data_IF_276585240007
#
_entry.id   IF_276585240007
#
_cell.length_a   1.000
_cell.length_b   1.000
_cell.length_c   1.000
_cell.angle_alpha   90.00
_cell.angle_beta   90.00
_cell.angle_gamma   90.00
#
_symmetry.space_group_name_H-M   'P 1'
#
loop_
_entity.id
_entity.type
_entity.pdbx_description
1 polymer ?
#
# COMPACT_ATOMS: atom_id res chain seq x y z
N UNK A 1 -18.06 -7.59 -11.16
CA UNK A 1 -17.74 -6.93 -9.25
C UNK A 1 -18.97 -7.09 -8.86
N UNK A 2 -20.58 -7.81 -8.98
CA UNK A 2 -21.11 -8.40 -8.16
C UNK A 2 -20.92 -10.03 -7.47
N UNK A 3 -19.75 -10.41 -7.38
CA UNK A 3 -19.73 -11.62 -6.60
C UNK A 3 -19.03 -11.35 -5.63
N UNK A 4 -18.79 -12.55 -4.52
CA UNK A 4 -18.41 -12.62 -3.12
C UNK A 4 -16.57 -12.87 -3.57
N UNK A 5 -15.83 -12.28 -3.08
CA UNK A 5 -14.49 -12.60 -2.92
C UNK A 5 -13.94 -12.88 -1.75
N UNK A 6 -12.72 -13.52 -1.40
CA UNK A 6 -11.98 -14.19 -0.81
C UNK A 6 -10.70 -14.48 -0.98
N UNK A 7 -9.66 -14.48 0.02
CA UNK A 7 -8.75 -15.01 -0.20
C UNK A 7 -8.27 -16.16 -0.96
N UNK A 8 -7.26 -16.10 -2.03
CA UNK A 8 -6.98 -17.57 -2.34
C UNK A 8 -5.33 -17.99 -1.86
N UNK A 9 -5.34 -18.39 -0.56
CA UNK A 9 -4.40 -18.93 -0.01
C UNK A 9 -3.25 -19.42 -0.88
N UNK A 10 -3.44 -20.60 -1.83
CA UNK A 10 -3.08 -21.30 -2.99
C UNK A 10 -2.12 -20.27 -3.47
N UNK A 11 -2.43 -19.55 -3.98
CA UNK A 11 -1.73 -17.93 -4.95
C UNK A 11 -0.95 -17.31 -4.44
N UNK A 12 -1.82 -17.06 -2.94
CA UNK A 12 -0.68 -15.72 -1.93
C UNK A 12 0.38 -17.15 -1.53
N UNK A 13 0.53 -18.26 -1.41
CA UNK A 13 1.83 -18.77 -1.58
C UNK A 13 2.55 -19.40 -2.38
N UNK A 14 1.86 -19.39 -3.87
CA UNK A 14 2.70 -19.05 -4.92
C UNK A 14 3.80 -17.54 -4.95
N UNK A 15 2.79 -16.97 -5.04
CA UNK A 15 3.45 -15.39 -4.81
C UNK A 15 4.47 -15.31 -4.00
N UNK A 16 4.59 -15.61 -2.73
CA UNK A 16 5.92 -15.43 -1.49
C UNK A 16 7.19 -16.30 -2.41
N UNK A 17 6.43 -17.99 -2.43
CA UNK A 17 7.56 -18.57 -3.01
C UNK A 17 8.65 -18.03 -4.43
N UNK A 18 8.04 -17.28 -5.12
CA UNK A 18 8.13 -16.75 -6.54
C UNK A 18 8.85 -15.69 -5.96
N UNK A 19 8.78 -15.03 -5.19
CA UNK A 19 8.97 -13.47 -4.63
C UNK A 19 10.11 -13.68 -3.36
N UNK A 20 10.54 -15.39 -3.13
CA UNK A 20 11.47 -15.65 -2.08
C UNK A 20 11.41 -15.25 -0.78
N UNK A 21 9.89 -15.09 -0.33
CA UNK A 21 9.25 -14.75 0.96
C UNK A 21 9.22 -16.31 1.38
N UNK A 22 10.15 -16.33 2.97
CA UNK A 22 10.08 -17.74 3.60
C UNK A 22 9.55 -17.32 4.95
N UNK A 23 9.64 -15.75 5.58
CA UNK A 23 8.50 -15.58 6.66
C UNK A 23 8.32 -14.02 6.72
N UNK A 24 6.97 -14.22 7.24
CA UNK A 24 6.33 -12.62 7.46
C UNK A 24 6.33 -12.26 8.69
N UNK A 25 7.09 -11.42 9.23
CA UNK A 25 7.47 -10.84 10.53
C UNK A 25 5.84 -10.12 10.69
N UNK A 26 5.56 -9.32 10.25
CA UNK A 26 4.57 -8.21 10.13
C UNK A 26 3.78 -7.87 9.04
N UNK A 27 2.53 -7.39 9.25
CA UNK A 27 1.73 -7.10 7.85
C UNK A 27 1.33 -5.40 8.25
N UNK A 28 1.40 -4.55 7.65
CA UNK A 28 0.59 -3.27 7.51
C UNK A 28 -0.26 -2.60 6.87
N UNK A 29 -1.68 -2.68 7.12
CA UNK A 29 -2.44 -2.08 6.67
C UNK A 29 -2.79 -0.74 6.85
N UNK A 30 -2.44 -0.29 5.59
CA UNK A 30 -2.84 1.27 5.47
C UNK A 30 -4.04 1.89 5.86
N UNK A 31 -4.90 1.02 5.26
CA UNK A 31 -6.48 1.04 4.95
C UNK A 31 -7.36 -0.34 5.26
N UNK A 32 -8.81 -0.28 5.24
CA UNK A 32 -9.06 -1.28 5.08
C UNK A 32 -10.27 -1.75 3.85
N UNK A 33 -10.16 -1.12 2.47
CA UNK A 33 -10.68 -1.49 1.00
C UNK A 33 -10.35 -3.33 1.08
N UNK A 34 -11.09 -3.52 0.54
CA UNK A 34 -10.72 -5.12 -0.32
C UNK A 34 -9.16 -5.87 -0.71
N UNK A 35 -9.12 -4.34 -1.56
CA UNK A 35 -7.38 -4.52 -1.75
C UNK A 35 -6.29 -4.32 -1.63
N UNK A 36 -6.66 -3.82 -0.35
CA UNK A 36 -5.53 -3.95 0.92
C UNK A 36 -5.39 -4.88 2.27
N UNK A 37 -6.80 -4.98 2.40
CA UNK A 37 -7.45 -6.36 3.38
C UNK A 37 -7.90 -7.54 3.20
N UNK A 38 -8.25 -7.95 2.02
CA UNK A 38 -8.54 -8.73 1.93
C UNK A 38 -7.94 -10.50 2.28
N UNK A 39 -6.54 -10.31 1.31
CA UNK A 39 -5.89 -11.51 2.30
C UNK A 39 -5.15 -11.44 3.45
N UNK A 40 -4.96 -10.49 3.99
CA UNK A 40 -4.56 -10.50 5.49
C UNK A 40 -4.87 -11.52 6.77
N UNK A 41 -6.05 -11.62 6.70
CA UNK A 41 -6.43 -12.35 7.64
C UNK A 41 -6.07 -13.74 7.23
N UNK A 42 -5.76 -13.95 6.28
CA UNK A 42 -5.00 -15.45 5.56
C UNK A 42 -3.76 -15.63 5.97
N UNK A 43 -2.85 -14.83 5.30
CA UNK A 43 -1.49 -14.03 5.92
C UNK A 43 -1.10 -14.51 7.59
N UNK A 44 -1.74 -13.93 7.98
CA UNK A 44 -1.74 -13.48 9.30
C UNK A 44 -2.10 -15.23 10.30
N UNK A 45 -3.00 -16.04 9.53
CA UNK A 45 -3.38 -17.09 10.13
C UNK A 45 -2.14 -17.86 10.22
N UNK A 46 -1.58 -18.25 8.87
CA UNK A 46 -0.94 -18.65 8.42
C UNK A 46 0.92 -18.88 9.03
N UNK A 47 0.99 -17.61 8.70
CA UNK A 47 2.37 -17.01 9.61
C UNK A 47 2.49 -16.68 10.76
N UNK A 48 1.29 -16.89 11.68
CA UNK A 48 1.55 -15.90 13.12
C UNK A 48 2.27 -15.19 13.21
N UNK A 49 1.91 -13.98 12.50
CA UNK A 49 2.80 -12.64 12.17
C UNK A 49 1.80 -11.25 13.24
N UNK A 50 2.46 -10.52 13.06
CA UNK A 50 2.01 -9.27 13.91
C UNK A 50 0.94 -8.46 12.65
N UNK A 51 0.10 -8.02 13.12
CA UNK A 51 -0.98 -7.25 12.03
C UNK A 51 -0.83 -5.70 12.55
N UNK A 52 -0.61 -4.59 11.67
CA UNK A 52 -0.95 -3.44 12.33
C UNK A 52 -2.14 -2.72 11.12
N UNK A 53 -2.86 -2.29 12.11
CA UNK A 53 -3.92 -1.85 11.13
C UNK A 53 -5.06 -1.50 11.94
N UNK A 54 -6.10 -0.05 10.95
CA UNK A 54 -6.96 0.92 11.52
C UNK A 54 -8.25 -0.37 12.15
N UNK A 55 -9.08 0.35 12.77
CA UNK A 55 -10.68 0.00 13.72
C UNK A 55 -11.00 -1.18 12.65
N UNK A 56 -11.31 -0.59 11.47
CA UNK A 56 -12.20 -1.06 10.26
C UNK A 56 -11.44 -2.39 9.39
N UNK A 57 -10.14 -2.48 9.79
CA UNK A 57 -9.35 -4.39 9.77
C UNK A 57 -9.62 -4.82 10.75
N UNK A 58 -9.33 -4.36 12.31
CA UNK A 58 -9.84 -5.06 13.40
C UNK A 58 -10.61 -6.10 13.29
N UNK A 59 -12.33 -5.27 12.82
CA UNK A 59 -13.17 -5.86 12.31
C UNK A 59 -12.96 -7.51 11.60
N UNK A 60 -12.53 -7.15 10.53
CA UNK A 60 -12.02 -7.78 9.61
C UNK A 60 -11.48 -9.02 10.10
N UNK A 61 -10.21 -9.05 10.65
CA UNK A 61 -9.80 -9.93 11.67
C UNK A 61 -10.25 -10.81 12.69
N UNK A 62 -10.93 -9.93 13.51
CA UNK A 62 -11.88 -10.67 14.49
C UNK A 62 -12.90 -11.83 13.81
N UNK A 63 -13.59 -10.86 12.82
CA UNK A 63 -14.55 -12.04 11.97
C UNK A 63 -14.47 -13.27 10.92
N UNK A 64 -12.26 -12.91 11.25
CA UNK A 64 -12.06 -14.35 10.94
C UNK A 64 -11.19 -15.59 12.24
N UNK A 65 -12.17 -14.81 13.28
CA UNK A 65 -11.86 -15.91 14.46
C UNK A 65 -10.72 -15.44 14.73
N UNK A 66 -9.22 -15.64 13.75
CA UNK A 66 -7.80 -14.97 14.49
C UNK A 66 -7.91 -13.93 16.24
N UNK A 67 -7.17 -14.85 16.73
CA UNK A 67 -6.94 -14.39 18.17
C UNK A 67 -6.99 -13.09 18.30
N UNK A 68 -8.06 -12.34 19.27
CA UNK A 68 -7.46 -11.00 19.23
C UNK A 68 -6.57 -10.98 20.53
N UNK A 69 -5.50 -11.64 20.29
CA UNK A 69 -4.45 -11.81 21.01
C UNK A 69 -3.58 -10.50 20.81
N UNK A 70 -3.18 -9.74 21.74
CA UNK A 70 -2.36 -8.34 21.70
C UNK A 70 -1.27 -8.72 21.19
N UNK A 71 -0.89 -9.95 20.93
CA UNK A 71 0.79 -10.54 20.37
C UNK A 71 0.29 -10.49 18.71
N UNK A 72 -0.78 -10.54 18.23
CA UNK A 72 -0.88 -10.92 16.67
C UNK A 72 -1.53 -9.90 15.61
N UNK A 73 -2.57 -8.59 16.77
CA UNK A 73 -2.93 -7.77 16.33
C UNK A 73 -2.65 -6.32 17.44
N UNK A 74 -2.14 -5.78 16.06
CA UNK A 74 -2.31 -4.10 16.64
C UNK A 74 -3.25 -3.06 15.88
N UNK A 75 -4.42 -2.73 16.96
CA UNK A 75 -5.13 -2.16 16.43
C UNK A 75 -4.26 -0.32 16.66
N UNK A 76 -4.03 0.71 14.93
CA UNK A 76 -3.88 1.67 15.32
C UNK A 76 -5.02 2.79 15.47
N UNK A 77 -4.61 3.52 16.56
CA UNK A 77 -6.01 3.86 17.27
C UNK A 77 -5.61 5.35 16.80
N UNK A 78 -5.08 5.94 16.37
CA UNK A 78 -4.70 7.62 16.15
C UNK A 78 -3.83 7.70 15.37
N UNK A 79 -3.36 8.89 14.24
CA UNK A 79 -2.35 9.76 13.69
C UNK A 79 -1.31 9.65 14.54
N UNK A 80 -0.04 10.03 13.60
CA UNK A 80 1.11 9.41 14.65
C UNK A 80 1.46 8.33 15.33
N UNK A 81 0.78 7.10 15.27
CA UNK A 81 0.79 5.91 16.42
C UNK A 81 2.56 5.27 15.52
N UNK A 82 3.01 5.08 16.92
CA UNK A 82 4.33 4.69 16.71
C UNK A 82 4.44 3.20 17.37
N UNK A 83 5.35 2.67 16.53
CA UNK A 83 5.07 0.91 16.97
C UNK A 83 6.74 0.43 16.69
N UNK A 84 7.54 -0.16 17.42
CA UNK A 84 8.91 -0.63 17.36
C UNK A 84 8.39 -1.79 17.02
N UNK A 85 9.65 -2.46 16.19
CA UNK A 85 8.98 -3.86 15.44
C UNK A 85 10.56 -3.99 15.21
N UNK A 86 10.98 -5.15 16.10
CA UNK A 86 12.62 -5.53 16.23
C UNK A 86 13.84 -4.09 15.36
N UNK A 87 14.26 -4.14 14.96
CA UNK A 87 15.36 -2.81 14.64
C UNK A 87 14.12 -1.92 13.62
N UNK A 88 12.97 -1.76 13.14
CA UNK A 88 12.00 -0.97 12.77
C UNK A 88 11.28 -0.20 13.76
N UNK A 89 11.59 1.02 13.17
CA UNK A 89 10.10 2.03 13.79
C UNK A 89 8.95 1.98 12.84
N UNK A 90 7.89 1.73 13.33
CA UNK A 90 6.89 1.65 11.75
C UNK A 90 5.88 3.07 12.69
N UNK A 91 5.64 4.54 12.11
CA UNK A 91 4.93 5.24 12.08
C UNK A 91 3.49 5.36 11.12
N UNK A 92 2.59 5.52 11.98
CA UNK A 92 0.97 5.34 10.63
C UNK A 92 0.38 6.99 11.17
N UNK A 93 0.76 7.54 10.20
CA UNK A 93 0.38 8.90 10.06
C UNK A 93 -0.99 9.25 8.80
N UNK A 94 -1.36 10.37 9.34
CA UNK A 94 -2.86 10.03 8.84
C UNK A 94 -2.75 10.72 7.64
N UNK A 95 -3.48 10.08 6.68
CA UNK A 95 -4.03 10.07 5.51
C UNK A 95 -5.10 10.28 4.96
N UNK A 96 -5.57 10.95 3.91
CA UNK A 96 -7.20 10.73 3.09
C UNK A 96 -6.55 10.36 1.48
N UNK A 97 -8.02 9.28 1.40
CA UNK A 97 -8.51 8.38 0.73
C UNK A 97 -8.45 9.18 -0.95
N UNK A 98 -8.15 8.84 -2.02
CA UNK A 98 -7.99 9.60 -3.32
C UNK A 98 -9.59 9.70 -3.77
N UNK A 99 -9.85 11.14 -3.64
CA UNK A 99 -11.35 11.44 -3.80
C UNK A 99 -12.10 11.30 -5.09
N UNK A 100 -11.22 10.67 -6.51
CA UNK A 100 -12.03 11.19 -8.11
C UNK A 100 -13.39 10.37 -8.26
N UNK A 101 -13.45 9.23 -7.10
CA UNK A 101 -14.49 8.63 -7.79
C UNK A 101 -15.86 8.46 -6.58
N UNK A 102 -16.23 9.88 -6.69
CA UNK A 102 -17.50 9.94 -5.16
C UNK A 102 -18.51 9.23 -5.03
N UNK A 103 -18.82 8.65 -6.75
CA UNK A 103 -19.59 7.29 -6.88
C UNK A 103 -19.55 5.89 -6.38
N UNK A 104 -18.31 5.12 -6.27
CA UNK A 104 -18.21 4.42 -5.95
C UNK A 104 -17.62 4.18 -4.58
N UNK A 105 -17.03 5.31 -4.14
CA UNK A 105 -16.87 6.07 -2.95
C UNK A 105 -17.71 5.80 -1.68
N UNK A 106 -19.27 5.86 -1.76
CA UNK A 106 -20.19 6.11 -1.20
C UNK A 106 -20.56 4.24 -0.83
N UNK A 107 -19.79 3.41 -1.52
CA UNK A 107 -20.30 1.87 -1.18
C UNK A 107 -18.90 1.48 -0.40
N UNK A 108 -17.69 2.30 -0.40
CA UNK A 108 -16.78 1.55 0.19
C UNK A 108 -16.25 2.83 1.63
N UNK A 109 -17.01 3.76 1.42
CA UNK A 109 -16.42 4.80 2.39
C UNK A 109 -17.20 4.36 4.29
N UNK A 110 -16.41 4.92 4.76
CA UNK A 110 -17.31 4.82 6.38
C UNK A 110 -16.20 3.97 6.90
N UNK A 111 -16.59 2.91 7.95
CA UNK A 111 -16.23 1.91 8.83
C UNK A 111 -16.38 1.09 8.60
N UNK A 112 -16.00 -0.21 8.95
CA UNK A 112 -16.52 -1.91 9.43
C UNK A 112 -16.98 -1.50 10.59
N UNK A 113 -18.55 -1.97 11.03
CA UNK A 113 -18.70 -1.91 12.32
C UNK A 113 -19.31 -2.61 13.17
N UNK A 114 -19.39 -4.32 12.01
CA UNK A 114 -19.58 -5.38 13.10
C UNK A 114 -18.33 -6.21 11.87
N UNK A 115 -17.82 -7.19 12.88
CA UNK A 115 -16.69 -8.31 12.20
C UNK A 115 -17.87 -9.10 11.36
N UNK A 116 -16.62 -9.76 10.12
CA UNK A 116 -17.43 -10.19 9.26
C UNK A 116 -16.19 -11.43 8.52
N UNK A 117 -16.45 -12.10 7.79
CA UNK A 117 -15.74 -13.12 7.07
C UNK A 117 -15.39 -12.88 5.89
N UNK A 118 -14.59 -13.49 5.48
CA UNK A 118 -14.69 -13.72 3.94
C UNK A 118 -14.83 -15.19 3.63
N UNK A 119 -15.92 -15.71 2.34
CA UNK A 119 -16.32 -14.73 1.56
C UNK A 119 -17.47 -13.92 1.52
N UNK A 120 -17.12 -12.79 1.21
CA UNK A 120 -18.01 -11.67 1.40
C UNK A 120 -17.97 -10.12 0.51
N UNK A 121 -18.75 -9.52 0.19
CA UNK A 121 -19.12 -8.53 -1.00
C UNK A 121 -18.06 -7.61 -0.92
N UNK A 122 -17.04 -7.39 -1.48
CA UNK A 122 -16.12 -5.97 -1.52
C UNK A 122 -16.72 -4.84 -0.86
N UNK A 123 -18.29 -4.02 -0.70
CA UNK A 123 -18.82 -3.74 -0.35
C UNK A 123 -18.60 -3.45 1.12
N UNK A 124 -18.29 -4.84 1.70
CA UNK A 124 -17.76 -4.85 3.18
C UNK A 124 -17.15 -3.96 3.82
N UNK A 125 -16.01 -4.14 2.61
CA UNK A 125 -14.85 -3.69 3.22
C UNK A 125 -14.53 -2.21 3.09
N UNK A 126 -15.11 -1.51 4.53
CA UNK A 126 -15.11 -0.17 4.19
C UNK A 126 -13.59 0.88 4.43
N UNK A 127 -13.47 1.60 4.06
CA UNK A 127 -12.09 2.28 3.85
C UNK A 127 -11.62 2.41 5.79
N UNK A 128 -12.47 2.82 6.34
CA UNK A 128 -12.10 3.92 7.94
C UNK A 128 -11.11 4.14 7.92
N UNK A 129 -10.17 4.89 8.66
CA UNK A 129 -8.83 5.73 8.77
C UNK A 129 -8.03 5.38 7.47
N UNK A 130 -7.67 6.05 6.89
CA UNK A 130 -6.31 6.09 6.11
C UNK A 130 -4.85 6.55 7.08
N UNK A 131 -3.96 5.41 6.53
CA UNK A 131 -2.58 5.85 6.84
C UNK A 131 -1.52 5.86 6.16
N UNK A 132 -0.47 6.86 5.47
CA UNK A 132 1.01 6.94 5.24
C UNK A 132 1.50 6.06 5.78
N UNK A 133 2.36 5.17 5.59
CA UNK A 133 3.30 3.93 6.52
C UNK A 133 4.72 4.74 6.73
N UNK A 134 5.29 5.32 7.55
CA UNK A 134 6.89 5.25 7.42
C UNK A 134 7.25 4.09 8.45
N UNK A 135 8.57 4.06 7.82
CA UNK A 135 9.20 2.89 8.29
C UNK A 135 10.64 3.51 8.51
N UNK A 136 10.85 3.65 9.06
CA UNK A 136 12.75 4.18 10.13
C UNK A 136 13.21 2.27 10.08
N UNK A 137 14.53 2.55 9.87
CA UNK A 137 15.77 1.58 9.71
C UNK A 137 17.13 2.06 9.68
N UNK A 138 17.80 1.67 10.87
CA UNK A 138 19.31 2.56 10.51
C UNK A 138 19.84 2.24 9.58
N UNK A 139 19.81 1.33 8.42
CA UNK A 139 19.79 1.74 7.19
C UNK A 139 19.41 2.53 6.04
N UNK A 140 18.08 3.41 6.59
CA UNK A 140 17.15 4.22 5.61
C UNK A 140 15.79 4.16 6.15
N UNK A 141 15.28 4.91 5.62
CA UNK A 141 13.46 5.41 5.91
C UNK A 141 12.90 5.19 4.66
N UNK A 142 11.84 4.38 5.05
CA UNK A 142 10.93 4.53 3.28
C UNK A 142 9.24 5.06 4.08
N UNK A 143 8.68 5.70 3.11
CA UNK A 143 7.47 6.32 3.35
C UNK A 143 6.28 5.47 2.29
N UNK A 144 5.01 5.07 2.59
CA UNK A 144 4.27 4.11 1.58
C UNK A 144 2.95 4.74 2.22
N UNK A 145 2.72 5.53 0.65
CA UNK A 145 1.28 5.99 0.77
C UNK A 145 0.37 4.91 -0.08
N UNK A 146 -0.57 4.64 0.81
CA UNK A 146 -1.56 3.32 0.50
C UNK A 146 -2.30 3.77 -0.62
N UNK A 147 -3.03 5.24 -0.68
CA UNK A 147 -3.71 6.05 -2.22
C UNK A 147 -3.40 7.30 -2.23
N UNK A 148 -3.80 7.74 -3.11
CA UNK A 148 -3.37 8.99 -3.94
C UNK A 148 -4.12 10.52 -3.24
N UNK A 149 -4.03 10.37 -1.93
CA UNK A 149 -4.42 11.36 -1.10
C UNK A 149 -3.76 11.92 0.18
N UNK A 150 -3.52 12.62 0.94
CA UNK A 150 -3.19 13.22 1.58
C UNK A 150 -3.29 14.54 2.77
N UNK A 151 -2.99 14.03 4.11
CA UNK A 151 -3.63 15.81 4.95
C UNK A 151 -2.10 16.57 4.77
N UNK A 152 -2.92 17.89 4.81
CA UNK A 152 -1.74 18.84 4.61
C UNK A 152 -0.97 18.74 5.91
N UNK A 153 0.00 18.93 5.69
CA UNK A 153 1.30 19.61 6.79
C UNK A 153 1.56 17.96 7.59
N UNK A 154 1.16 16.83 7.99
CA UNK A 154 0.84 15.35 8.47
C UNK A 154 2.09 14.87 8.34
N UNK A 155 3.13 15.10 7.43
CA UNK A 155 4.28 15.05 6.60
C UNK A 155 5.82 15.43 7.28
N UNK A 156 5.35 16.37 7.67
CA UNK A 156 6.80 17.69 8.08
C UNK A 156 7.05 17.59 8.62
N UNK A 157 7.16 17.03 9.42
CA UNK A 157 8.43 16.22 10.22
C UNK A 157 9.11 14.88 10.23
N UNK A 158 8.71 14.29 9.04
CA UNK A 158 8.94 12.92 8.70
C UNK A 158 9.83 13.22 7.56
N UNK A 159 10.89 11.88 7.33
CA UNK A 159 11.94 12.11 6.47
C UNK A 159 11.69 10.67 5.88
N UNK A 160 12.17 10.59 4.23
CA UNK A 160 12.27 9.08 3.98
C UNK A 160 13.13 9.34 2.90
N UNK A 161 14.29 8.07 2.75
CA UNK A 161 14.82 8.11 1.25
C UNK A 161 14.06 7.78 -0.23
N UNK A 162 13.45 7.05 0.47
CA UNK A 162 12.14 6.37 -0.62
C UNK A 162 11.14 6.38 -0.30
N UNK A 163 10.29 6.88 -1.14
CA UNK A 163 8.71 6.82 -1.20
C UNK A 163 8.33 5.76 -2.02
N UNK A 164 7.22 5.06 -1.21
CA UNK A 164 6.11 4.00 -2.61
C UNK A 164 4.99 4.82 -2.48
N UNK A 165 4.94 5.52 -3.68
CA UNK A 165 3.92 6.52 -4.16
C UNK A 165 2.84 5.98 -4.95
N UNK A 166 1.67 5.61 -3.90
CA UNK A 166 0.24 5.01 -4.52
C UNK A 166 0.13 6.04 -5.85
N UNK A 167 -0.57 5.21 -6.70
CA UNK A 167 -1.26 6.25 -7.69
C UNK A 167 -2.23 6.32 -8.48
N UNK A 168 -3.11 5.13 -7.85
CA UNK A 168 -4.56 4.75 -8.58
C UNK A 168 -5.46 5.99 -8.37
N UNK A 169 -5.66 5.93 -9.72
CA UNK A 169 -6.88 7.33 -9.51
C UNK A 169 -6.04 8.21 -9.90
N UNK A 170 -4.93 8.87 -9.60
CA UNK A 170 -3.81 9.93 -9.12
C UNK A 170 -4.29 10.86 -10.45
N UNK A 171 -4.65 10.21 -11.91
CA UNK A 171 -4.83 11.18 -12.91
C UNK A 171 -6.14 11.62 -13.23
N UNK A 172 -7.03 10.95 -12.59
CA UNK A 172 -8.43 11.82 -12.17
C UNK A 172 -8.66 12.47 -11.40
N UNK A 173 -8.23 13.20 -10.31
CA UNK A 173 -7.97 14.37 -9.32
C UNK A 173 -7.71 15.37 -10.75
N UNK A 174 -8.16 16.81 -9.96
CA UNK A 174 -7.42 18.05 -10.61
C UNK A 174 -6.04 18.77 -10.49
N UNK A 175 -5.58 18.94 -11.77
CA UNK A 175 -4.17 19.55 -11.74
C UNK A 175 -3.51 19.95 -10.09
N UNK A 176 -4.35 20.58 -9.58
CA UNK A 176 -4.62 21.08 -7.98
C UNK A 176 -4.29 20.23 -7.26
N UNK A 177 -5.21 19.24 -7.49
CA UNK A 177 -5.33 17.70 -6.03
C UNK A 177 -3.68 17.03 -6.46
N UNK A 178 -3.30 16.96 -8.12
CA UNK A 178 -2.04 16.13 -8.27
C UNK A 178 -1.49 16.94 -7.46
N UNK A 179 -1.04 18.24 -7.42
CA UNK A 179 -0.36 19.02 -6.91
C UNK A 179 0.29 18.88 -5.54
N UNK A 180 -0.86 19.25 -5.08
CA UNK A 180 -0.98 19.12 -3.52
C UNK A 180 -0.86 17.76 -2.74
N UNK A 181 -0.71 16.39 -3.83
CA UNK A 181 -0.32 15.18 -3.03
C UNK A 181 1.21 15.44 -3.16
N UNK A 182 1.95 15.24 -4.72
CA UNK A 182 3.09 15.57 -4.85
C UNK A 182 3.64 16.27 -3.65
N UNK A 183 3.27 17.50 -3.31
CA UNK A 183 3.90 18.27 -2.35
C UNK A 183 3.67 17.74 -1.25
N UNK A 184 2.38 17.16 -0.72
CA UNK A 184 2.08 16.99 1.00
C UNK A 184 3.15 15.71 1.35
N UNK A 185 3.33 14.90 0.20
CA UNK A 185 3.81 13.47 0.49
C UNK A 185 5.38 13.13 -0.12
N UNK A 186 5.80 14.03 -1.20
CA UNK A 186 6.94 13.79 -1.57
C UNK A 186 7.95 14.77 -1.29
N UNK A 187 7.71 16.29 -1.62
CA UNK A 187 7.99 17.41 -1.60
C UNK A 187 8.39 17.16 0.48
N UNK A 188 7.27 16.99 1.52
CA UNK A 188 7.11 16.92 2.59
C UNK A 188 8.28 15.93 3.32
N UNK A 189 8.86 14.98 2.18
CA UNK A 189 9.90 13.87 3.00
C UNK A 189 10.96 13.91 2.23
N UNK A 190 10.98 14.52 1.19
CA UNK A 190 12.31 14.76 0.59
C UNK A 190 13.26 13.23 -0.02
N UNK A 191 12.62 12.54 -0.25
CA UNK A 191 13.22 11.59 -0.77
C UNK A 191 14.13 11.56 -2.04
N UNK A 192 14.87 10.82 -2.14
CA UNK A 192 15.75 10.51 -3.22
C UNK A 192 15.03 9.73 -4.45
N UNK A 193 14.63 9.01 -3.86
CA UNK A 193 14.16 7.92 -5.24
C UNK A 193 12.12 7.93 -4.98
N UNK A 194 11.24 7.92 -6.01
CA UNK A 194 9.94 7.91 -5.87
C UNK A 194 9.74 6.64 -6.48
N UNK A 195 8.83 5.25 -6.24
CA UNK A 195 8.73 3.94 -6.72
C UNK A 195 7.17 4.18 -6.62
N UNK A 196 6.33 4.60 -7.85
CA UNK A 196 4.65 4.44 -7.99
C UNK A 196 4.32 3.36 -7.88
N UNK A 197 3.32 3.20 -7.11
CA UNK A 197 2.50 1.69 -6.81
C UNK A 197 0.98 2.02 -6.77
N UNK A 198 0.37 0.78 -7.01
CA UNK A 198 -1.12 0.76 -7.20
C UNK A 198 -1.46 1.00 -8.36
N UNK A 199 -0.68 0.67 -9.21
CA UNK A 199 -0.72 1.09 -10.68
C UNK A 199 -1.01 -0.40 -11.62
N UNK A 200 -1.01 -1.26 -10.70
CA UNK A 200 -1.45 -2.78 -11.48
C UNK A 200 -3.26 -3.11 -12.01
N UNK A 201 -3.28 -3.91 -12.44
CA UNK A 201 -4.97 -4.67 -12.57
C UNK A 201 -5.17 -5.31 -11.71
N UNK A 202 -5.60 -5.11 -10.23
CA UNK A 202 -5.69 -6.33 -9.64
C UNK A 202 -7.31 -7.23 -9.73
N UNK A 203 -7.59 -6.90 -11.01
CA UNK A 203 -8.88 -7.87 -11.56
C UNK A 203 -8.02 -8.95 -12.45
N UNK A 204 -6.86 -8.69 -12.87
CA UNK A 204 -6.22 -9.42 -13.46
C UNK A 204 -5.28 -10.38 -12.52
N UNK A 205 -4.65 -12.33 -12.86
CA UNK A 205 -4.07 -12.94 -12.25
C UNK A 205 -2.95 -12.39 -12.20
N UNK A 206 -1.67 -12.29 -11.61
CA UNK A 206 -0.55 -12.30 -11.29
C UNK A 206 0.39 -12.87 -12.26
N UNK A 207 1.14 -12.39 -12.96
CA UNK A 207 1.91 -13.29 -13.76
C UNK A 207 2.96 -14.45 -13.04
N UNK A 208 2.97 -15.49 -13.46
CA UNK A 208 4.08 -16.23 -12.68
C UNK A 208 5.84 -16.07 -13.21
N UNK A 209 5.57 -15.79 -14.28
CA UNK A 209 6.82 -15.53 -15.11
C UNK A 209 7.76 -14.10 -14.28
N UNK A 210 9.02 -14.56 -13.93
CA UNK A 210 10.22 -13.60 -13.32
C UNK A 210 10.47 -13.13 -14.19
N UNK A 211 10.26 -11.81 -14.35
CA UNK A 211 10.57 -10.28 -15.36
C UNK A 211 9.54 -10.11 -16.60
N UNK A 212 8.27 -10.96 -16.18
CA UNK A 212 7.59 -10.25 -16.44
C UNK A 212 7.33 -9.52 -16.33
N UNK A 213 7.86 -8.09 -17.05
CA UNK A 213 7.23 -7.15 -16.88
C UNK A 213 5.53 -7.04 -16.75
N UNK A 214 5.47 -6.49 -15.64
CA UNK A 214 3.95 -5.92 -15.72
C UNK A 214 4.11 -4.94 -16.92
N UNK A 215 3.66 -5.83 -18.20
CA UNK A 215 3.61 -4.49 -19.05
C UNK A 215 2.23 -3.72 -18.49
N UNK A 216 3.12 -1.81 -18.04
CA UNK A 216 1.99 -1.09 -18.62
C UNK A 216 0.96 -1.38 -19.57
N UNK A 217 0.00 -2.51 -19.29
CA UNK A 217 -0.58 -2.94 -20.39
C UNK A 217 -1.44 -1.63 -20.24
N UNK A 218 -1.52 -1.08 -21.62
CA UNK A 218 -2.68 0.23 -21.60
C UNK A 218 -4.11 -0.12 -21.82
N UNK A 219 -4.23 -1.18 -21.58
CA UNK A 219 -5.57 -2.29 -21.63
C UNK A 219 -6.30 -1.01 -20.08
N UNK A 220 -6.93 -0.28 -20.07
CA UNK A 220 -7.27 0.61 -18.82
C UNK A 220 -8.28 -0.31 -18.05
N UNK A 221 -8.04 -0.84 -17.14
CA UNK A 221 -8.89 -1.52 -15.92
C UNK A 221 -9.27 -0.40 -15.74
N UNK A 222 -10.95 -0.38 -16.46
CA UNK A 222 -11.34 0.75 -16.25
C UNK A 222 -12.11 1.28 -15.11
N UNK A 223 -11.67 2.09 -14.07
CA UNK A 223 -11.71 3.30 -14.71
C UNK A 223 -10.38 3.64 -14.28
N UNK A 224 -9.36 3.35 -14.20
CA UNK A 224 -7.76 3.85 -14.23
C UNK A 224 -7.44 4.41 -14.98
N UNK A 225 -6.50 5.59 -14.67
CA UNK A 225 -5.50 5.47 -16.07
C UNK A 225 -4.18 5.84 -15.75
N UNK A 226 -4.06 4.95 -16.05
CA UNK A 226 -2.08 4.71 -15.24
C UNK A 226 -1.01 5.35 -16.00
N UNK A 227 -1.35 5.63 -17.33
CA UNK A 227 -0.89 6.34 -18.28
C UNK A 227 -0.90 8.03 -17.63
N UNK A 228 -1.58 8.57 -17.70
CA UNK A 228 -1.98 9.65 -17.37
C UNK A 228 -1.06 10.04 -15.44
N UNK A 229 -1.38 9.34 -14.64
CA UNK A 229 -0.79 9.05 -13.18
C UNK A 229 1.16 9.02 -14.26
N UNK A 230 1.41 8.02 -14.43
CA UNK A 230 2.63 8.01 -14.54
C UNK A 230 3.25 9.53 -15.08
N UNK A 231 2.24 9.81 -16.29
CA UNK A 231 3.07 11.52 -16.78
C UNK A 231 2.78 12.25 -15.88
N UNK A 232 1.85 12.32 -14.91
CA UNK A 232 2.18 13.68 -13.38
C UNK A 232 3.67 12.92 -12.85
N UNK A 233 3.19 11.84 -12.14
CA UNK A 233 4.64 11.69 -11.28
C UNK A 233 5.93 12.03 -12.06
N UNK A 234 5.96 11.62 -13.21
CA UNK A 234 7.38 12.24 -14.13
C UNK A 234 7.56 13.42 -14.39
N UNK A 235 6.08 14.39 -14.33
CA UNK A 235 6.05 15.88 -14.63
C UNK A 235 6.83 16.43 -13.01
N UNK A 236 6.44 15.86 -11.97
CA UNK A 236 6.85 16.55 -10.72
C UNK A 236 8.21 16.08 -10.58
N UNK A 237 8.32 15.10 -10.85
CA UNK A 237 9.71 14.21 -10.50
C UNK A 237 10.94 15.53 -11.15
N UNK A 238 10.65 15.36 -12.50
CA UNK A 238 10.96 16.70 -12.88
C UNK A 238 11.28 17.75 -12.49
N UNK A 239 10.29 18.45 -12.60
CA UNK A 239 10.21 19.74 -11.74
C UNK A 239 10.66 19.77 -10.55
N UNK A 240 11.05 18.95 -9.58
CA UNK A 240 11.38 18.69 -8.57
C UNK A 240 12.52 17.70 -8.15
N UNK A 241 13.71 17.60 -9.30
CA UNK A 241 14.69 17.17 -9.35
C UNK A 241 14.59 15.55 -8.09
N UNK A 242 13.46 14.66 -8.23
CA UNK A 242 13.93 13.45 -7.96
C UNK A 242 13.57 12.47 -9.24
N UNK A 243 14.55 11.39 -8.05
CA UNK A 243 13.97 10.14 -9.13
C UNK A 243 13.29 9.91 -9.11
N UNK A 244 12.73 8.62 -9.86
CA UNK A 244 11.48 7.94 -10.27
C UNK A 244 12.58 6.38 -10.63
N UNK A 245 12.49 5.64 -9.91
CA UNK A 245 11.83 3.52 -10.61
C UNK A 245 11.13 3.12 -10.77
N UNK A 246 11.09 2.62 -11.51
CA UNK A 246 10.38 1.87 -12.11
C UNK A 246 10.17 0.50 -11.64
N UNK A 247 9.56 -0.26 -10.68
CA UNK A 247 9.57 -1.51 -10.09
C UNK A 247 8.90 -2.61 -10.72
N UNK A 248 8.95 -3.78 -11.24
CA UNK A 248 8.33 -4.70 -11.88
C UNK A 248 7.39 -5.38 -10.39
N UNK A 249 6.81 -6.65 -11.01
CA UNK A 249 6.23 -7.93 -10.08
C UNK A 249 7.79 -8.59 -9.68
N UNK A 250 7.88 -8.43 -8.09
CA UNK A 250 9.00 -8.86 -7.08
C UNK A 250 10.35 -8.44 -7.22
N UNK A 251 10.53 -7.09 -7.96
CA UNK A 251 11.26 -7.13 -8.23
C UNK A 251 11.96 -6.50 -6.85
N UNK A 252 13.51 -6.60 -6.59
CA UNK A 252 13.65 -5.96 -4.96
C UNK A 252 15.31 -4.94 -5.16
N UNK A 253 15.20 -4.11 -4.33
CA UNK A 253 16.15 -3.16 -4.26
C UNK A 253 16.91 -3.57 -2.73
N UNK A 254 18.02 -2.94 -2.33
CA UNK A 254 18.79 -2.90 -1.42
C UNK A 254 18.79 -1.44 -1.20
N UNK A 255 18.68 -0.84 0.40
CA UNK A 255 18.68 0.05 1.00
C UNK A 255 19.62 0.02 2.17
N UNK A 256 20.41 0.68 1.73
CA UNK A 256 21.92 1.02 2.38
C UNK A 256 22.68 2.11 2.65
N UNK A 257 22.00 2.98 3.83
CA UNK A 257 22.88 4.52 4.48
C UNK A 257 21.72 5.14 3.49
N UNK A 258 20.66 4.66 3.54
CA UNK A 258 19.61 5.85 2.46
C UNK A 258 20.22 5.73 0.92
N UNK A 259 20.78 4.93 0.84
CA UNK A 259 20.47 5.09 -0.58
C UNK A 259 20.17 3.29 -1.41
N UNK A 260 19.55 3.93 -2.29
CA UNK A 260 18.99 2.36 -3.11
C UNK A 260 19.96 1.80 -4.07
N UNK A 261 20.16 0.36 -3.99
CA UNK A 261 21.10 -0.35 -4.47
C UNK A 261 20.30 -1.36 -5.62
N UNK A 262 19.97 -1.24 -6.87
CA UNK A 262 19.56 -2.34 -7.39
C UNK A 262 20.17 -3.82 -7.56
N UNK A 263 19.56 -4.96 -7.36
CA UNK A 263 20.25 -5.96 -7.54
C UNK A 263 19.86 -6.36 -8.78
N UNK A 264 20.22 -6.77 -9.62
CA UNK A 264 20.09 -7.73 -10.82
C UNK A 264 19.68 -8.69 -10.46
N UNK A 265 18.39 -9.06 -10.10
CA UNK A 265 18.10 -10.77 -9.21
C UNK A 265 18.67 -11.42 -10.77
N UNK A 266 19.80 -11.73 -10.78
CA UNK A 266 20.42 -13.07 -11.73
C UNK A 266 19.62 -14.11 -11.50
N UNK A 267 18.95 -14.43 -12.39
CA UNK A 267 18.10 -15.58 -12.78
C UNK A 267 18.53 -16.62 -12.70
N UNK A 268 19.08 -17.66 -11.83
CA UNK A 268 19.70 -19.08 -11.38
C UNK A 268 18.88 -19.78 -11.40
#
# INVERSE_FOLDING_TARGET
>A
FFGLIKPKPEEIAEQFKLAGISKVDGLLIGHAHHDHALDAPAIAEKEKCLVMGNTSYRKIHEGHHLSADKSHLFTVPCDGTKKDFGKFTVSFVKSEHVTARKFVQKWVEGEVCTPFKTPAYFSRFKCGDVYAIHIEHPEGSILITTTAGAVPGALDHYRADVVFLGIGLLAKETCCQQKTYWHETVEAVKPHTVIPVHWDNFSRKLSRNPGASTSLSPTPSPPDDVQGAMQVVNTQAKEHRRGVMLMGLRDSFLLHKGKVHTQQVGIR
#
